data_IF_617303074025
#
_entry.id   IF_617303074025
#
_cell.length_a   1.000
_cell.length_b   1.000
_cell.length_c   1.000
_cell.angle_alpha   90.00
_cell.angle_beta   90.00
_cell.angle_gamma   90.00
#
_symmetry.space_group_name_H-M   'P 1'
#
loop_
_entity.id
_entity.type
_entity.pdbx_description
1 polymer ?
#
# COMPACT_ATOMS: atom_id res chain seq x y z
N UNK A 1 19.71 -7.12 5.32
CA UNK A 1 18.40 -7.07 6.20
C UNK A 1 19.74 -6.50 7.54
N UNK A 2 20.69 -6.84 8.02
CA UNK A 2 21.15 -6.35 8.78
C UNK A 2 21.49 -5.22 9.09
N UNK A 3 22.30 -4.17 8.09
CA UNK A 3 22.12 -3.12 8.11
C UNK A 3 21.14 -1.96 8.13
N UNK A 4 20.14 -2.58 7.67
CA UNK A 4 18.85 -2.02 8.69
C UNK A 4 18.14 -2.13 9.77
N UNK A 5 18.76 -3.24 10.59
CA UNK A 5 18.59 -3.20 11.81
C UNK A 5 18.99 -2.84 12.74
N UNK A 6 21.00 -2.36 12.61
CA UNK A 6 21.22 -1.29 13.40
C UNK A 6 21.15 -0.37 12.71
N UNK A 7 20.42 0.37 11.94
CA UNK A 7 20.79 1.68 10.90
C UNK A 7 19.92 1.69 10.47
N UNK A 8 18.63 2.44 10.40
CA UNK A 8 17.57 3.11 9.68
C UNK A 8 17.55 3.78 8.62
N UNK A 9 18.06 2.60 7.63
CA UNK A 9 18.28 3.38 5.95
C UNK A 9 17.19 3.50 5.22
N UNK A 10 16.00 3.03 5.12
CA UNK A 10 14.66 2.91 4.74
C UNK A 10 13.59 3.27 5.92
N UNK A 11 12.42 3.90 5.85
CA UNK A 11 11.53 4.39 6.40
C UNK A 11 10.33 3.53 6.10
N UNK A 12 10.05 2.84 5.01
CA UNK A 12 9.24 2.06 4.28
C UNK A 12 8.98 0.46 4.68
N UNK A 13 9.37 0.07 5.73
CA UNK A 13 9.26 -0.99 6.64
C UNK A 13 10.29 -2.27 5.61
N UNK A 14 9.57 -2.74 5.47
CA UNK A 14 10.25 -4.52 4.50
C UNK A 14 10.79 -4.24 3.22
N UNK A 15 9.40 -3.35 2.19
CA UNK A 15 9.22 -3.21 1.45
C UNK A 15 10.90 -3.13 0.28
N UNK A 16 11.54 -2.44 0.93
CA UNK A 16 12.80 -1.43 -0.06
C UNK A 16 14.10 -3.09 0.08
N UNK A 17 13.55 -3.35 1.45
CA UNK A 17 14.68 -4.81 1.31
C UNK A 17 14.37 -5.84 0.54
N UNK A 18 13.02 -6.12 0.32
CA UNK A 18 12.24 -7.47 -0.84
C UNK A 18 13.09 -6.65 -2.44
N UNK A 19 12.57 -5.45 -2.70
CA UNK A 19 12.97 -5.15 -3.85
C UNK A 19 14.68 -4.95 -4.24
N UNK A 20 15.07 -4.67 -2.71
CA UNK A 20 16.62 -5.43 -2.98
C UNK A 20 17.27 -6.59 -3.23
N UNK A 21 16.82 -7.56 -2.36
CA UNK A 21 17.48 -8.83 -2.18
C UNK A 21 16.65 -9.59 -3.73
N UNK A 22 15.81 -9.43 -4.11
CA UNK A 22 14.46 -10.02 -5.31
C UNK A 22 15.00 -9.37 -6.60
N UNK A 23 15.82 -8.52 -6.51
CA UNK A 23 16.15 -7.51 -7.83
C UNK A 23 16.15 -8.54 -8.95
N UNK A 24 15.91 -8.08 -9.91
CA UNK A 24 15.75 -8.83 -11.28
C UNK A 24 14.95 -10.23 -11.06
N UNK A 25 14.76 -10.54 -10.29
CA UNK A 25 14.38 -12.32 -10.10
C UNK A 25 12.27 -11.81 -9.42
N UNK A 26 12.06 -10.77 -9.82
CA UNK A 26 10.70 -10.00 -9.44
C UNK A 26 9.99 -10.74 -11.25
N UNK A 27 8.77 -11.31 -10.47
CA UNK A 27 7.51 -11.06 -11.97
C UNK A 27 6.92 -10.13 -11.48
N UNK A 28 6.68 -8.96 -12.72
CA UNK A 28 5.24 -8.72 -12.72
C UNK A 28 4.06 -9.56 -12.52
N UNK A 29 3.03 -8.38 -11.99
CA UNK A 29 1.69 -8.86 -11.09
C UNK A 29 0.89 -8.07 -11.83
N UNK A 30 -0.35 -8.26 -12.62
CA UNK A 30 -1.54 -7.74 -12.80
C UNK A 30 -2.19 -6.28 -11.72
N UNK A 31 -2.06 -5.45 -12.10
CA UNK A 31 -2.66 -4.51 -11.37
C UNK A 31 -3.87 -4.48 -10.62
N UNK A 32 -4.79 -5.52 -11.32
CA UNK A 32 -5.95 -5.94 -10.58
C UNK A 32 -5.71 -7.35 -9.65
N UNK A 33 -4.38 -7.52 -9.36
CA UNK A 33 -4.48 -8.58 -7.75
C UNK A 33 -3.31 -7.24 -6.77
N UNK A 34 -3.09 -6.07 -7.12
CA UNK A 34 -2.83 -5.37 -5.73
C UNK A 34 -3.58 -4.11 -6.31
N UNK A 35 -4.69 -3.60 -5.86
CA UNK A 35 -5.10 -2.29 -6.41
C UNK A 35 -4.91 -1.73 -5.01
N UNK A 36 -3.71 -0.54 -5.19
CA UNK A 36 -3.75 0.32 -4.11
C UNK A 36 -3.80 1.47 -3.99
N UNK A 37 -3.94 2.30 -3.07
CA UNK A 37 -4.34 3.99 -3.18
C UNK A 37 -5.34 4.28 -2.32
N UNK A 38 -6.01 3.54 -1.41
CA UNK A 38 -7.41 3.29 -1.29
C UNK A 38 -7.76 4.01 0.64
N UNK A 39 -5.81 3.89 0.71
CA UNK A 39 -5.43 4.03 1.95
C UNK A 39 -5.56 5.54 2.62
N UNK A 40 -6.15 6.43 1.77
CA UNK A 40 -5.93 7.97 1.68
C UNK A 40 -4.67 8.27 1.85
N UNK A 41 -3.94 9.06 1.25
CA UNK A 41 -2.98 10.40 1.34
C UNK A 41 -3.00 10.97 2.59
N UNK A 42 -1.34 11.12 3.28
CA UNK A 42 -1.40 11.65 4.40
C UNK A 42 -1.57 12.77 4.29
N UNK A 43 -1.31 14.00 3.42
CA UNK A 43 -1.76 15.68 3.25
C UNK A 43 -3.19 15.82 3.28
N UNK A 44 -3.70 15.54 2.31
CA UNK A 44 -5.17 15.78 1.89
C UNK A 44 -6.14 14.45 2.42
N UNK A 45 -5.64 12.89 2.77
CA UNK A 45 -6.67 12.39 3.20
C UNK A 45 -7.56 12.02 1.95
N UNK A 46 -6.56 11.86 0.81
CA UNK A 46 -7.06 11.66 -0.55
C UNK A 46 -7.42 9.90 -1.12
N UNK A 47 -8.44 9.33 -1.41
CA UNK A 47 -7.51 8.17 -2.29
C UNK A 47 -7.86 8.64 -3.62
N UNK A 48 -6.47 7.41 -4.01
CA UNK A 48 -6.21 7.56 -5.36
C UNK A 48 -7.31 6.91 -6.22
N UNK A 49 -7.74 7.40 -7.45
CA UNK A 49 -8.72 6.59 -8.69
C UNK A 49 -8.26 5.13 -8.92
N UNK A 50 -9.33 4.47 -8.91
CA UNK A 50 -8.78 3.37 -9.08
C UNK A 50 -8.61 2.54 -10.86
N UNK A 51 -7.97 2.09 -11.05
CA UNK A 51 -7.41 1.79 -12.30
C UNK A 51 -8.43 0.66 -12.83
N UNK A 52 -9.04 1.19 -14.18
CA UNK A 52 -10.14 0.98 -15.17
C UNK A 52 -10.27 -0.66 -15.13
N UNK A 53 -11.26 -1.02 -15.32
CA UNK A 53 -11.62 -2.84 -15.19
C UNK A 53 -11.74 -3.37 -14.00
N UNK A 54 -12.01 -4.96 -14.44
CA UNK A 54 -12.39 -5.88 -12.48
C UNK A 54 -11.25 -5.75 -11.39
N UNK A 55 -11.45 -5.27 -10.49
CA UNK A 55 -10.67 -5.60 -9.53
C UNK A 55 -10.71 -7.01 -8.68
N UNK A 56 -9.65 -7.85 -8.34
CA UNK A 56 -9.43 -9.13 -7.95
C UNK A 56 -8.99 -8.87 -6.84
N UNK A 57 -8.14 -7.76 -6.39
CA UNK A 57 -7.76 -8.04 -4.96
C UNK A 57 -7.19 -6.33 -4.57
N UNK A 58 -8.11 -5.76 -3.48
CA UNK A 58 -7.69 -4.35 -2.84
C UNK A 58 -6.46 -4.66 -1.71
N UNK A 59 -5.80 -3.46 -1.81
CA UNK A 59 -4.77 -3.42 -0.74
C UNK A 59 -4.97 -2.02 -0.43
N UNK A 60 -5.32 -1.88 0.95
CA UNK A 60 -5.51 -0.78 1.89
C UNK A 60 -4.10 -0.59 2.65
N UNK A 61 -3.28 -0.03 1.76
CA UNK A 61 -1.63 0.59 2.23
C UNK A 61 -2.06 1.46 3.14
N UNK A 62 -1.19 1.59 4.27
CA UNK A 62 -1.16 3.68 4.96
C UNK A 62 -2.04 2.99 6.06
N UNK A 63 -2.45 4.33 6.29
CA UNK A 63 -2.69 4.86 7.87
C UNK A 63 -4.52 4.36 7.87
N UNK A 64 -5.53 4.90 6.65
CA UNK A 64 -6.79 5.17 6.49
C UNK A 64 -7.52 3.58 6.06
N UNK A 65 -7.23 2.62 6.88
CA UNK A 65 -7.72 1.42 7.12
C UNK A 65 -9.12 1.44 7.09
N UNK A 66 -9.99 0.13 6.38
CA UNK A 66 -11.38 0.42 6.43
C UNK A 66 -11.94 0.53 7.71
N UNK A 67 -11.79 -0.32 8.71
CA UNK A 67 -12.29 -0.83 9.66
C UNK A 67 -12.63 0.62 10.59
N UNK A 68 -11.16 1.23 10.75
CA UNK A 68 -11.14 2.85 11.43
C UNK A 68 -12.68 3.54 10.66
N UNK A 69 -12.79 3.24 9.51
CA UNK A 69 -13.82 4.14 8.60
C UNK A 69 -15.37 3.82 9.17
N UNK A 70 -15.24 2.56 9.31
CA UNK A 70 -16.70 1.78 10.14
C UNK A 70 -16.75 2.02 11.12
N UNK A 71 -15.41 2.04 12.33
CA UNK A 71 -15.47 2.84 13.37
C UNK A 71 -15.96 4.53 13.43
N UNK A 72 -15.30 4.63 12.75
CA UNK A 72 -15.82 6.32 12.57
C UNK A 72 -16.96 6.74 12.15
N UNK A 73 -18.22 5.88 11.63
CA UNK A 73 -19.19 6.13 11.29
C UNK A 73 -19.30 6.51 9.90
N UNK A 74 -18.33 6.96 9.32
CA UNK A 74 -17.90 7.43 7.64
C UNK A 74 -17.45 6.18 6.61
N UNK A 75 -18.06 5.12 6.41
CA UNK A 75 -17.81 3.98 5.76
C UNK A 75 -17.28 4.53 4.51
N UNK A 76 -17.98 5.35 3.74
CA UNK A 76 -17.90 5.76 2.39
C UNK A 76 -16.57 6.90 2.10
N UNK A 77 -16.66 7.29 0.70
CA UNK A 77 -15.20 8.01 0.17
C UNK A 77 -15.91 9.74 0.20
N UNK A 78 -16.08 10.58 0.91
CA UNK A 78 -16.24 11.80 0.38
C UNK A 78 -14.16 12.23 0.74
#
# INVERSE_FOLDING_TARGET
MELQKRMRIYEIGSLPHFLLVFAREIALVDHRRNEHGLGRDNYRGLCRNLHPGPVSLFHWSGKGKPWARIDSGRPWLL
#
